data_IF_285554617577
#
_entry.id   IF_285554617577
#
_cell.length_a   1.000
_cell.length_b   1.000
_cell.length_c   1.000
_cell.angle_alpha   90.00
_cell.angle_beta   90.00
_cell.angle_gamma   90.00
#
_symmetry.space_group_name_H-M   'P 1'
#
loop_
_entity.id
_entity.type
_entity.pdbx_description
1 polymer ?
#
# COMPACT_ATOMS: atom_id res chain seq x y z
N UNK A 1 -89.89 -7.24 -6.56
CA UNK A 1 -88.68 -6.69 -7.13
C UNK A 1 -87.67 -8.12 -7.24
N UNK A 2 -87.27 -8.86 -7.84
CA UNK A 2 -86.44 -10.17 -7.45
C UNK A 2 -85.03 -9.93 -8.42
N UNK A 3 -84.11 -10.70 -7.63
CA UNK A 3 -83.08 -11.23 -7.53
C UNK A 3 -82.16 -10.81 -8.48
N UNK A 4 -80.80 -11.37 -8.79
CA UNK A 4 -79.88 -11.91 -8.36
C UNK A 4 -78.66 -11.74 -8.76
N UNK A 5 -77.10 -11.92 -7.94
CA UNK A 5 -76.37 -12.65 -8.19
C UNK A 5 -75.09 -11.81 -8.62
N UNK A 6 -73.94 -11.77 -7.56
CA UNK A 6 -72.56 -11.92 -8.25
C UNK A 6 -72.24 -11.22 -9.41
N UNK A 7 -71.20 -10.21 -8.55
CA UNK A 7 -69.63 -10.37 -8.95
C UNK A 7 -68.56 -9.72 -8.22
N UNK A 8 -68.01 -11.19 -7.30
CA UNK A 8 -67.00 -10.76 -6.42
C UNK A 8 -65.75 -10.18 -7.59
N UNK A 9 -65.34 -8.71 -7.23
CA UNK A 9 -64.04 -8.43 -7.96
C UNK A 9 -62.70 -8.45 -7.45
N UNK A 10 -62.31 -9.14 -6.30
CA UNK A 10 -61.37 -9.41 -5.91
C UNK A 10 -60.24 -8.51 -6.59
N UNK A 11 -60.11 -7.58 -6.87
CA UNK A 11 -58.57 -6.59 -7.76
C UNK A 11 -57.58 -7.02 -7.11
N UNK A 12 -57.33 -8.25 -7.79
CA UNK A 12 -55.91 -8.52 -7.81
C UNK A 12 -54.92 -7.81 -8.67
N UNK A 13 -53.94 -7.88 -8.41
CA UNK A 13 -52.19 -7.39 -8.79
C UNK A 13 -52.65 -6.48 -9.64
N UNK A 14 -52.26 -5.27 -8.94
CA UNK A 14 -51.24 -4.28 -9.87
C UNK A 14 -50.04 -4.08 -8.65
N UNK A 15 -49.70 -5.86 -7.93
CA UNK A 15 -48.32 -5.32 -7.50
C UNK A 15 -47.85 -4.50 -8.63
N UNK A 16 -47.07 -3.32 -8.31
CA UNK A 16 -45.80 -3.26 -9.59
C UNK A 16 -45.00 -3.77 -9.52
N UNK A 17 -44.59 -4.15 -10.60
CA UNK A 17 -43.42 -5.50 -11.00
C UNK A 17 -42.18 -4.40 -10.58
N UNK A 18 -42.35 -4.00 -9.45
CA UNK A 18 -40.30 -4.23 -8.79
C UNK A 18 -40.10 -5.32 -9.44
N UNK A 19 -39.81 -5.15 -10.77
CA UNK A 19 -38.56 -6.02 -11.21
C UNK A 19 -37.43 -5.67 -9.91
N UNK A 20 -37.53 -6.31 -8.99
CA UNK A 20 -36.24 -5.89 -8.56
C UNK A 20 -35.08 -6.37 -9.64
N UNK A 21 -34.39 -5.05 -9.92
CA UNK A 21 -33.10 -5.33 -10.46
C UNK A 21 -31.90 -5.61 -9.64
N UNK A 22 -31.98 -6.65 -9.82
CA UNK A 22 -31.02 -7.64 -8.79
C UNK A 22 -29.72 -7.02 -9.30
N UNK A 23 -29.46 -6.18 -8.47
CA UNK A 23 -28.00 -5.22 -8.77
C UNK A 23 -27.17 -6.70 -8.98
N UNK A 24 -26.29 -6.93 -10.06
CA UNK A 24 -25.30 -7.94 -10.50
C UNK A 24 -23.75 -7.19 -10.44
N UNK A 25 -23.40 -7.86 -9.62
CA UNK A 25 -21.51 -7.72 -9.55
C UNK A 25 -21.28 -8.99 -9.09
N UNK A 26 -19.72 -8.29 -8.73
CA UNK A 26 -19.14 -9.26 -7.61
C UNK A 26 -19.72 -9.36 -6.37
N UNK A 27 -20.29 -10.67 -5.83
CA UNK A 27 -20.58 -11.09 -4.90
C UNK A 27 -19.35 -11.53 -3.22
N UNK A 28 -18.66 -11.68 -3.71
CA UNK A 28 -17.33 -12.17 -3.28
C UNK A 28 -16.73 -11.17 -2.27
N UNK A 29 -16.49 -10.84 -0.75
CA UNK A 29 -15.68 -9.66 -0.27
C UNK A 29 -14.18 -9.94 -0.54
N UNK A 30 -13.64 -10.57 -0.74
CA UNK A 30 -12.61 -11.29 -1.17
C UNK A 30 -11.96 -10.45 -2.38
N UNK A 31 -12.77 -10.13 -3.63
CA UNK A 31 -12.76 -9.45 -4.53
C UNK A 31 -12.39 -7.87 -4.75
N UNK A 32 -11.32 -7.51 -5.32
CA UNK A 32 -10.90 -6.16 -5.95
C UNK A 32 -12.23 -4.96 -6.23
N UNK A 33 -13.11 -6.10 -7.21
CA UNK A 33 -14.22 -5.46 -7.20
C UNK A 33 -15.44 -5.94 -6.60
N UNK A 34 -15.28 -6.18 -5.49
CA UNK A 34 -16.55 -6.37 -4.90
C UNK A 34 -17.39 -5.31 -4.34
N UNK A 35 -18.79 -5.56 -4.69
CA UNK A 35 -19.66 -4.62 -4.32
C UNK A 35 -20.88 -5.17 -3.40
N UNK A 36 -21.28 -4.28 -2.81
CA UNK A 36 -22.03 -4.62 -1.37
C UNK A 36 -23.12 -4.41 -1.78
N UNK A 37 -23.48 -3.94 -2.89
CA UNK A 37 -24.96 -4.06 -3.43
C UNK A 37 -25.20 -4.96 -3.73
N UNK A 38 -24.55 -5.63 -4.51
CA UNK A 38 -24.49 -6.71 -6.12
C UNK A 38 -25.39 -7.54 -4.80
N UNK A 39 -26.36 -8.59 -5.62
CA UNK A 39 -27.27 -9.25 -4.65
C UNK A 39 -27.42 -10.25 -5.72
N UNK A 40 -26.95 -10.31 -6.73
CA UNK A 40 -26.41 -11.27 -7.90
C UNK A 40 -25.34 -11.19 -8.50
N UNK A 41 -24.37 -12.48 -8.30
CA UNK A 41 -22.95 -12.77 -8.97
C UNK A 41 -23.13 -12.42 -10.68
N UNK A 42 -22.43 -11.87 -11.18
CA UNK A 42 -22.21 -12.06 -12.81
C UNK A 42 -21.07 -12.61 -13.15
N UNK A 43 -20.07 -12.85 -12.19
CA UNK A 43 -19.09 -13.64 -13.17
C UNK A 43 -17.66 -13.14 -13.20
N UNK A 44 -17.74 -11.32 -12.68
CA UNK A 44 -16.97 -10.28 -13.36
C UNK A 44 -16.00 -10.55 -11.40
N UNK A 45 -15.68 -11.03 -10.81
CA UNK A 45 -15.15 -11.06 -9.67
C UNK A 45 -13.49 -10.78 -9.81
N UNK A 46 -12.47 -10.21 -9.54
CA UNK A 46 -11.08 -10.13 -9.94
C UNK A 46 -10.33 -10.38 -8.45
N UNK A 47 -9.71 -11.05 -8.61
CA UNK A 47 -8.68 -11.51 -7.38
C UNK A 47 -7.07 -11.46 -7.47
N UNK A 48 -6.56 -10.17 -6.91
CA UNK A 48 -5.33 -10.46 -6.37
C UNK A 48 -4.80 -11.76 -6.14
N UNK A 49 -3.65 -12.11 -6.06
CA UNK A 49 -2.91 -12.83 -5.39
C UNK A 49 -1.67 -12.97 -5.01
N UNK A 50 -0.98 -11.58 -5.84
CA UNK A 50 0.98 -10.75 -5.95
C UNK A 50 0.46 -9.74 -5.87
N UNK A 51 1.66 -9.08 -5.80
CA UNK A 51 1.95 -7.32 -5.72
C UNK A 51 3.62 -7.57 -6.00
N UNK A 52 3.66 -6.20 -6.32
CA UNK A 52 4.93 -5.97 -6.53
C UNK A 52 5.24 -4.18 -5.93
N UNK A 53 6.26 -4.11 -5.56
CA UNK A 53 6.68 -2.68 -4.94
C UNK A 53 7.37 -2.10 -6.12
N UNK A 54 6.45 -0.86 -6.76
CA UNK A 54 7.37 -0.14 -8.16
C UNK A 54 7.99 1.03 -7.50
N UNK A 55 8.03 1.96 -6.44
CA UNK A 55 8.64 3.11 -6.11
C UNK A 55 8.73 2.90 -4.67
N UNK A 56 9.32 3.77 -3.54
CA UNK A 56 9.37 4.82 -2.65
C UNK A 56 9.58 6.12 -2.66
N UNK A 57 9.03 7.00 -1.90
CA UNK A 57 9.01 8.18 -2.25
C UNK A 57 9.04 8.71 -0.97
N UNK A 58 10.01 9.76 -0.66
CA UNK A 58 10.57 9.83 0.73
C UNK A 58 9.89 11.27 0.81
N UNK A 59 8.70 11.80 1.42
CA UNK A 59 8.00 13.20 1.19
C UNK A 59 8.22 14.27 2.59
N UNK A 60 8.66 13.85 2.98
CA UNK A 60 9.31 14.63 4.00
C UNK A 60 10.48 14.14 5.24
N UNK A 61 11.75 14.77 5.32
CA UNK A 61 12.99 14.84 5.58
C UNK A 61 13.20 15.67 7.09
N UNK A 62 12.07 15.77 7.91
CA UNK A 62 12.84 17.17 8.77
C UNK A 62 13.64 16.57 9.80
N UNK A 63 14.94 17.63 8.99
CA UNK A 63 16.03 17.87 9.69
C UNK A 63 16.31 16.37 10.12
N UNK A 64 16.86 15.39 10.07
CA UNK A 64 17.02 14.32 11.21
C UNK A 64 18.20 14.80 11.82
N UNK A 65 17.81 15.67 13.09
CA UNK A 65 18.50 16.01 14.39
C UNK A 65 18.60 14.98 15.30
N UNK A 66 19.51 13.67 14.75
CA UNK A 66 20.10 13.35 15.72
C UNK A 66 21.23 13.97 16.13
N UNK A 67 20.52 14.00 17.69
CA UNK A 67 21.49 14.83 18.49
C UNK A 67 23.01 14.82 18.28
N UNK A 68 23.80 14.75 17.92
CA UNK A 68 25.38 14.46 17.61
C UNK A 68 25.23 15.34 16.06
N UNK A 69 26.60 16.74 16.46
CA UNK A 69 27.07 17.21 15.11
C UNK A 69 27.84 15.73 14.41
N UNK A 70 27.01 15.41 13.27
CA UNK A 70 28.26 14.24 12.67
C UNK A 70 28.87 15.58 11.85
N UNK A 71 30.20 14.96 11.89
CA UNK A 71 31.52 15.81 11.45
C UNK A 71 31.75 15.12 10.16
N UNK A 72 31.05 15.40 9.26
CA UNK A 72 31.47 15.05 7.96
C UNK A 72 32.20 16.55 7.70
N UNK A 73 33.56 16.78 7.42
CA UNK A 73 33.98 17.54 6.99
C UNK A 73 33.76 18.16 5.67
N UNK A 74 32.79 18.02 4.86
CA UNK A 74 32.05 18.63 4.14
C UNK A 74 30.00 19.55 4.84
N UNK A 75 29.77 19.79 5.22
CA UNK A 75 28.61 20.34 6.03
C UNK A 75 27.88 20.12 5.45
N UNK A 76 27.17 18.93 4.48
CA UNK A 76 26.25 18.96 3.08
C UNK A 76 25.96 17.75 3.16
N UNK A 77 25.01 17.07 3.84
CA UNK A 77 24.26 15.97 3.30
C UNK A 77 24.08 14.65 3.84
N UNK A 78 23.42 13.71 4.33
CA UNK A 78 23.01 12.87 4.57
C UNK A 78 23.07 11.57 2.94
N UNK A 79 24.33 10.49 2.88
CA UNK A 79 23.92 9.54 1.96
C UNK A 79 23.23 8.16 2.44
N UNK A 80 21.88 8.29 2.51
CA UNK A 80 21.01 6.79 2.59
C UNK A 80 20.75 6.31 1.41
N UNK A 81 20.51 4.75 1.99
CA UNK A 81 20.20 3.82 1.07
C UNK A 81 18.98 2.87 1.79
N UNK A 82 18.09 2.44 0.86
CA UNK A 82 16.52 1.48 1.50
C UNK A 82 16.91 0.39 1.31
N UNK A 83 17.03 -0.40 2.27
CA UNK A 83 16.54 -1.49 2.21
C UNK A 83 15.20 -2.57 2.41
N UNK A 84 14.55 -3.62 2.02
CA UNK A 84 13.86 -4.56 2.06
C UNK A 84 14.03 -5.53 2.67
N UNK A 85 13.29 -5.94 4.01
CA UNK A 85 13.44 -7.44 4.45
C UNK A 85 12.32 -8.49 4.90
N UNK A 86 12.26 -9.41 4.32
CA UNK A 86 11.77 -10.25 5.14
C UNK A 86 11.47 -10.27 6.64
N UNK A 87 10.56 -11.05 7.59
CA UNK A 87 10.27 -11.14 9.01
C UNK A 87 11.92 -11.85 9.36
N UNK A 88 12.25 -12.70 8.88
CA UNK A 88 13.77 -13.45 9.06
C UNK A 88 14.85 -12.41 9.12
N UNK A 89 14.75 -11.30 8.62
CA UNK A 89 16.27 -10.66 7.92
C UNK A 89 16.76 -11.04 6.68
N UNK A 90 16.35 -11.70 5.76
CA UNK A 90 16.53 -11.86 4.59
C UNK A 90 16.34 -10.64 3.87
N UNK A 91 17.57 -10.29 3.46
CA UNK A 91 17.59 -9.22 1.80
C UNK A 91 16.79 -9.60 0.83
N UNK A 92 15.47 -8.43 0.67
CA UNK A 92 15.10 -8.91 -0.97
C UNK A 92 15.19 -7.38 -2.05
N UNK A 93 15.66 -6.90 -1.23
CA UNK A 93 16.06 -5.63 -1.85
C UNK A 93 16.96 -4.34 -1.10
N UNK A 94 18.25 -4.30 -1.64
CA UNK A 94 19.03 -2.81 -1.14
C UNK A 94 18.26 -1.73 -2.66
N UNK A 95 18.68 -0.25 -2.28
CA UNK A 95 18.51 0.39 -3.26
C UNK A 95 20.31 0.96 -3.48
N UNK A 96 20.25 1.56 -4.87
CA UNK A 96 21.75 2.33 -4.89
C UNK A 96 21.83 3.40 -3.63
N UNK A 97 23.18 3.57 -3.07
CA UNK A 97 23.03 5.01 -2.43
C UNK A 97 22.41 6.40 -2.81
N UNK A 98 21.62 7.28 -2.17
CA UNK A 98 21.17 8.62 -2.99
C UNK A 98 22.03 9.62 -1.27
N UNK A 99 22.26 10.89 -2.51
CA UNK A 99 22.98 11.95 -1.87
C UNK A 99 21.54 12.92 -1.72
N UNK A 100 21.29 13.31 -0.60
CA UNK A 100 19.87 14.52 -0.25
C UNK A 100 20.29 15.55 0.00
N UNK A 101 20.78 16.19 -1.15
CA UNK A 101 20.46 17.92 -1.11
C UNK A 101 19.91 18.73 -0.53
N UNK A 102 20.09 18.74 0.78
CA UNK A 102 19.14 19.76 1.70
C UNK A 102 18.59 21.10 1.49
N UNK A 103 20.31 21.52 1.03
CA UNK A 103 20.77 22.94 0.72
C UNK A 103 19.91 23.71 -0.54
N UNK A 104 20.19 22.57 -1.49
CA UNK A 104 19.56 23.04 -2.89
C UNK A 104 18.37 22.49 -3.47
N UNK A 105 18.01 21.78 -2.73
CA UNK A 105 16.42 20.94 -2.96
C UNK A 105 15.33 20.75 -1.94
N UNK A 106 14.78 22.19 -1.53
CA UNK A 106 13.33 22.09 -0.67
C UNK A 106 12.33 21.09 -1.21
N UNK A 107 11.80 20.30 -0.53
CA UNK A 107 10.63 19.35 -0.82
C UNK A 107 10.81 18.69 -1.97
N UNK A 108 11.74 18.43 -2.69
CA UNK A 108 10.83 17.53 -4.03
C UNK A 108 11.14 16.26 -4.05
N UNK A 109 10.55 15.12 -3.26
CA UNK A 109 10.05 13.85 -3.15
C UNK A 109 11.77 12.97 -3.64
N UNK A 110 11.89 12.41 -2.68
CA UNK A 110 13.21 11.40 -3.64
C UNK A 110 12.85 9.85 -3.54
N UNK A 111 13.17 9.86 -4.06
CA UNK A 111 12.26 8.19 -4.85
C UNK A 111 13.37 7.26 -5.34
N UNK A 112 13.14 6.30 -4.65
CA UNK A 112 14.00 4.80 -4.26
C UNK A 112 13.01 4.07 -5.78
N UNK A 113 13.66 3.65 -6.84
CA UNK A 113 13.16 3.29 -7.96
C UNK A 113 13.90 1.82 -7.57
N UNK A 114 12.29 0.56 -7.66
CA UNK A 114 13.22 -0.76 -7.90
C UNK A 114 13.38 -1.17 -9.10
N UNK A 115 14.68 -1.45 -9.24
CA UNK A 115 14.98 -1.40 -10.70
C UNK A 115 14.96 -2.90 -11.16
N UNK A 116 14.09 -3.73 -9.78
CA UNK A 116 14.32 -5.05 -10.48
C UNK A 116 12.52 -5.68 -10.09
N UNK A 117 11.40 -5.71 -10.73
CA UNK A 117 10.16 -6.02 -10.14
C UNK A 117 10.50 -6.96 -8.95
N UNK A 118 10.65 -6.64 -7.82
CA UNK A 118 10.39 -8.00 -7.15
C UNK A 118 8.59 -7.91 -6.72
N UNK A 119 8.56 -9.29 -6.97
CA UNK A 119 7.16 -10.00 -7.09
C UNK A 119 6.94 -11.07 -5.77
N UNK A 120 6.10 -10.35 -4.58
CA UNK A 120 5.59 -10.76 -3.68
C UNK A 120 3.96 -11.74 -4.30
N UNK A 121 4.76 -13.35 -3.79
CA UNK A 121 3.74 -14.12 -4.12
C UNK A 121 2.52 -14.52 -3.25
N UNK A 122 2.72 -13.61 -2.32
CA UNK A 122 1.84 -14.35 -1.11
C UNK A 122 1.27 -12.88 -0.42
N UNK A 123 -0.27 -12.45 -0.39
CA UNK A 123 -1.16 -11.27 0.09
C UNK A 123 -0.95 -11.25 1.42
N UNK A 124 -0.59 -12.10 2.27
CA UNK A 124 -0.37 -11.68 3.84
C UNK A 124 0.92 -12.20 4.29
N UNK A 125 2.23 -11.30 3.63
CA UNK A 125 3.44 -10.72 3.94
C UNK A 125 3.15 -9.71 4.90
N UNK A 126 4.10 -9.51 5.88
CA UNK A 126 4.65 -8.38 6.27
C UNK A 126 6.18 -8.46 5.56
N UNK A 127 6.68 -6.99 5.38
CA UNK A 127 7.87 -6.71 5.15
C UNK A 127 8.25 -5.29 5.81
N UNK A 128 9.88 -6.07 6.05
CA UNK A 128 10.57 -4.54 6.96
C UNK A 128 11.22 -3.63 6.06
N UNK A 129 10.84 -2.53 6.20
CA UNK A 129 11.16 -1.31 5.34
C UNK A 129 12.36 -0.54 6.03
N UNK A 130 13.46 -0.47 5.96
CA UNK A 130 15.05 0.05 6.61
C UNK A 130 15.49 1.18 6.05
N UNK A 131 15.37 1.95 6.40
CA UNK A 131 16.70 3.43 6.13
C UNK A 131 17.84 3.73 6.40
N UNK A 132 18.83 3.88 6.29
CA UNK A 132 19.89 3.96 6.38
C UNK A 132 21.03 4.72 6.19
N UNK A 133 21.28 5.45 6.72
CA UNK A 133 22.64 6.51 6.71
C UNK A 133 24.13 5.59 6.68
N UNK A 134 24.61 5.95 5.45
CA UNK A 134 25.58 5.71 4.65
C UNK A 134 26.80 6.79 5.54
N UNK A 135 27.72 5.67 6.56
CA UNK A 135 29.10 6.47 7.01
C UNK A 135 30.23 5.68 6.00
N UNK A 136 30.31 7.28 4.73
CA UNK A 136 32.02 7.07 4.53
C UNK A 136 32.96 7.66 4.88
N UNK A 137 33.18 7.47 6.83
CA UNK A 137 34.21 8.00 7.21
C UNK A 137 34.98 6.95 7.54
N UNK A 138 34.26 5.24 7.41
CA UNK A 138 35.38 4.34 7.63
C UNK A 138 36.02 4.21 6.71
N UNK A 139 37.20 3.80 6.59
CA UNK A 139 38.28 3.39 5.83
C UNK A 139 38.30 2.26 5.58
N UNK A 140 37.73 1.44 6.57
CA UNK A 140 37.09 0.21 5.93
C UNK A 140 35.49 0.40 4.83
N UNK A 141 36.08 -0.75 3.53
CA UNK A 141 34.91 -0.90 2.32
C UNK A 141 33.52 -1.37 2.74
N UNK A 142 33.50 -1.28 4.43
CA UNK A 142 32.32 -2.28 5.03
C UNK A 142 31.17 -1.28 5.67
N UNK A 143 29.83 -2.18 5.40
CA UNK A 143 28.95 -1.64 6.08
C UNK A 143 28.83 -1.35 7.40
N UNK A 144 29.97 -1.70 8.45
CA UNK A 144 29.47 -1.63 9.87
C UNK A 144 29.43 -0.43 10.76
N UNK A 145 29.10 0.58 9.96
CA UNK A 145 29.06 1.87 10.86
C UNK A 145 27.76 2.68 10.27
N UNK A 146 26.94 1.45 9.25
CA UNK A 146 26.05 2.59 8.96
C UNK A 146 24.52 2.73 10.10
N UNK A 147 24.18 3.63 10.09
CA UNK A 147 23.11 4.25 11.30
C UNK A 147 22.03 3.97 10.50
N UNK A 148 20.51 3.03 11.42
CA UNK A 148 19.46 2.99 10.92
C UNK A 148 18.90 4.12 11.65
N UNK A 149 18.37 5.18 10.42
CA UNK A 149 17.47 5.95 10.58
C UNK A 149 16.14 5.46 10.80
N UNK A 150 15.43 4.73 10.27
CA UNK A 150 14.30 4.00 10.85
C UNK A 150 14.16 2.85 9.91
N UNK A 151 12.72 2.26 10.71
CA UNK A 151 12.62 0.70 10.62
C UNK A 151 11.22 0.30 10.93
N UNK A 152 10.05 0.69 9.60
CA UNK A 152 8.84 0.17 9.45
C UNK A 152 8.68 -1.08 9.31
N UNK A 153 7.45 -1.80 9.95
CA UNK A 153 6.97 -3.36 9.24
C UNK A 153 5.18 -3.26 8.86
N UNK A 154 5.64 -3.39 7.61
CA UNK A 154 4.27 -3.13 7.11
C UNK A 154 3.72 -4.47 6.79
N UNK A 155 2.24 -4.81 7.08
CA UNK A 155 1.47 -5.86 7.16
C UNK A 155 0.44 -5.73 5.93
N UNK A 156 0.97 -6.50 4.87
CA UNK A 156 0.23 -6.33 3.61
C UNK A 156 -1.36 -6.68 3.69
N UNK A 157 -1.48 -7.95 4.97
CA UNK A 157 -2.75 -8.86 5.19
C UNK A 157 -3.79 -7.88 5.83
N UNK A 158 -3.28 -6.21 6.19
CA UNK A 158 -4.26 -5.57 6.70
C UNK A 158 -5.26 -4.75 5.57
N UNK A 159 -4.85 -4.88 4.51
CA UNK A 159 -4.71 -4.04 3.26
C UNK A 159 -5.65 -5.10 2.25
N UNK A 160 -5.59 -6.39 2.25
CA UNK A 160 -6.40 -7.40 1.68
C UNK A 160 -7.64 -8.41 2.08
N UNK A 161 -7.21 -7.93 4.08
CA UNK A 161 -8.46 -8.46 4.22
C UNK A 161 -9.82 -8.24 3.71
N UNK A 162 -10.92 -9.30 4.13
CA UNK A 162 -11.96 -8.81 3.40
C UNK A 162 -12.75 -7.37 4.10
N UNK A 163 -12.58 -7.32 5.38
CA UNK A 163 -13.02 -6.24 6.06
C UNK A 163 -12.16 -5.00 6.29
N UNK A 164 -11.32 -4.90 4.75
CA UNK A 164 -10.19 -4.08 5.04
C UNK A 164 -11.33 -2.50 4.37
N UNK A 165 -10.85 -1.53 4.64
CA UNK A 165 -11.37 -0.12 4.47
C UNK A 165 -11.01 0.32 2.60
N UNK A 166 -9.69 0.28 2.75
CA UNK A 166 -9.38 0.14 1.34
C UNK A 166 -8.83 -0.87 0.90
N UNK A 167 -9.12 -1.48 -0.32
CA UNK A 167 -8.86 -3.14 0.01
C UNK A 167 -7.73 -2.39 -1.60
N UNK A 168 -6.50 -3.22 -1.83
CA UNK A 168 -5.63 -3.11 -2.40
C UNK A 168 -4.89 -1.94 -3.01
N UNK A 169 -4.34 -0.47 -2.15
CA UNK A 169 -4.53 0.79 -2.62
C UNK A 169 -2.79 0.84 -3.01
N UNK A 170 -3.06 1.98 -4.19
CA UNK A 170 -1.93 1.51 -4.79
C UNK A 170 -0.78 2.33 -4.59
N UNK A 171 -0.87 3.19 -3.36
CA UNK A 171 0.28 3.65 -2.78
C UNK A 171 -0.96 3.47 -1.36
N UNK A 172 0.26 3.31 -0.72
CA UNK A 172 0.35 3.36 0.89
C UNK A 172 1.25 3.99 1.95
N UNK A 173 0.49 5.36 2.34
CA UNK A 173 1.13 6.66 3.17
C UNK A 173 1.59 6.19 4.26
N UNK A 174 2.80 6.58 5.03
CA UNK A 174 3.70 5.80 6.27
C UNK A 174 3.97 7.33 6.59
N UNK A 175 3.44 8.09 7.72
CA UNK A 175 3.92 8.91 8.54
C UNK A 175 4.50 8.29 9.43
N UNK A 176 6.06 8.92 9.97
CA UNK A 176 6.12 8.27 11.47
C UNK A 176 7.33 9.44 12.03
N UNK A 177 7.80 9.86 13.18
CA UNK A 177 8.53 10.52 13.43
C UNK A 177 10.28 10.92 12.89
N UNK A 178 10.30 9.94 12.27
CA UNK A 178 11.58 10.46 11.58
C UNK A 178 11.78 10.26 9.84
N UNK A 179 11.12 9.93 9.26
CA UNK A 179 10.80 9.87 8.10
C UNK A 179 9.46 9.53 7.50
N UNK A 180 8.62 10.63 6.71
CA UNK A 180 7.95 9.98 5.87
C UNK A 180 7.70 9.55 5.02
N UNK A 181 6.78 8.56 4.42
CA UNK A 181 6.99 8.09 2.93
C UNK A 181 6.46 7.17 2.50
N UNK A 182 5.97 7.12 1.15
CA UNK A 182 5.22 6.16 0.53
C UNK A 182 5.35 4.92 -0.18
N UNK A 183 4.83 4.00 -0.12
CA UNK A 183 5.40 2.82 -1.32
C UNK A 183 3.94 2.87 -2.07
N UNK A 184 4.35 2.76 -3.23
CA UNK A 184 3.70 2.30 -4.53
C UNK A 184 3.81 1.13 -4.57
N UNK A 185 2.35 0.49 -4.92
CA UNK A 185 2.43 -0.92 -5.39
C UNK A 185 1.19 -1.41 -6.40
N UNK A 186 1.58 -2.18 -7.50
CA UNK A 186 0.88 -2.97 -8.31
C UNK A 186 0.31 -4.10 -7.65
N UNK A 187 -0.64 -4.53 -7.62
CA UNK A 187 -1.50 -5.79 -7.67
C UNK A 187 -1.27 -6.46 -8.70
N UNK A 188 -0.97 -7.79 -8.53
CA UNK A 188 -1.04 -8.84 -9.75
C UNK A 188 -2.56 -9.82 -9.71
N UNK A 189 -2.94 -10.48 -10.51
CA UNK A 189 -3.45 -11.45 -10.46
C UNK A 189 -2.41 -12.29 -10.14
#
# INVERSE_FOLDING_TARGET
MKILKNVLYLSLLALPLLTACNKKGCTNPAASNYAEEAIKEDGTCMYFKRFKITRIEVQEYDTLYLGDYYDDLDQTNADMYFELRDLNNNLLFASDETYFDAAANPANDYEFDFTKDTIFNNLNESLKFSFWDYDQLSDDFGTTNDDLIHEEIIDFQTYTATDALDKFPGRIEINTTNIDFDVYIQWLE
#
